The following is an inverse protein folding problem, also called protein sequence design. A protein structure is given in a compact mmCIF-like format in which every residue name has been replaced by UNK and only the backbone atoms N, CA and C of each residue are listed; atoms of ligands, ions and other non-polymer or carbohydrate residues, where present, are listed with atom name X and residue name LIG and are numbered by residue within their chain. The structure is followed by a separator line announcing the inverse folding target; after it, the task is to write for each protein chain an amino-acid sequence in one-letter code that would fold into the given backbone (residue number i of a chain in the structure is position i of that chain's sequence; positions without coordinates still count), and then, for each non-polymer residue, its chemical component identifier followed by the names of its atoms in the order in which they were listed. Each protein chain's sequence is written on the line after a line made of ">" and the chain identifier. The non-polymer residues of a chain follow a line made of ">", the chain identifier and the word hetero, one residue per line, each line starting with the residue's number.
data_IF_405013325103
#
_entry.id   IF_405013325103
#
_cell.length_a   1.000
_cell.length_b   1.000
_cell.length_c   1.000
_cell.angle_alpha   90.00
_cell.angle_beta   90.00
_cell.angle_gamma   90.00
#
_symmetry.space_group_name_H-M   'P 1'
#
loop_
_entity.id
_entity.type
_entity.pdbx_description
1 polymer ?
#
# COMPACT_ATOMS: atom_id res chain seq x y z
N UNK A 1 -14.42 -30.93 -4.18
CA UNK A 1 -14.25 -29.57 -3.73
C UNK A 1 -12.62 -29.27 -4.03
N UNK A 2 -12.32 -28.57 -4.98
CA UNK A 2 -10.88 -27.95 -5.14
C UNK A 2 -10.22 -27.56 -4.27
N UNK A 3 -9.78 -27.96 -2.95
CA UNK A 3 -8.99 -27.34 -2.35
C UNK A 3 -8.29 -26.17 -2.82
N UNK A 4 -8.33 -25.08 -2.32
CA UNK A 4 -7.24 -23.78 -3.03
C UNK A 4 -6.21 -24.20 -2.18
N UNK A 5 -4.93 -24.99 -2.51
CA UNK A 5 -3.83 -24.54 -1.97
C UNK A 5 -3.52 -23.08 -1.34
N UNK A 6 -4.37 -22.40 -0.49
CA UNK A 6 -3.83 -21.26 -0.31
C UNK A 6 -1.90 -21.35 -0.02
N UNK A 7 -1.20 -20.73 -0.67
CA UNK A 7 0.20 -20.64 -0.55
C UNK A 7 0.09 -19.63 0.82
N UNK A 8 1.01 -20.31 1.79
CA UNK A 8 1.14 -19.11 2.97
C UNK A 8 2.28 -18.63 2.50
N UNK A 9 1.84 -17.06 2.72
CA UNK A 9 2.82 -15.81 2.74
C UNK A 9 3.93 -15.71 4.26
N UNK A 10 5.04 -15.83 3.73
CA UNK A 10 6.23 -15.52 4.69
C UNK A 10 6.93 -13.99 4.71
N UNK A 11 6.67 -13.43 5.90
CA UNK A 11 7.20 -11.92 5.91
C UNK A 11 8.41 -12.16 6.61
N UNK A 12 9.68 -11.47 6.68
CA UNK A 12 10.58 -10.78 6.87
C UNK A 12 9.97 -9.94 8.57
N UNK A 13 10.23 -10.84 9.89
CA UNK A 13 9.81 -9.89 11.26
C UNK A 13 11.07 -9.11 11.36
N UNK A 14 11.27 -7.54 11.57
CA UNK A 14 12.36 -6.63 11.78
C UNK A 14 11.73 -6.15 12.93
N UNK A 15 13.09 -5.49 13.45
CA UNK A 15 12.90 -4.59 15.02
C UNK A 15 12.68 -3.37 14.44
N UNK A 16 12.54 -2.51 15.52
CA UNK A 16 12.23 -0.94 15.23
C UNK A 16 13.27 0.21 14.44
N UNK A 17 14.79 -0.91 14.08
CA UNK A 17 15.67 -0.29 13.49
C UNK A 17 15.51 -0.73 11.75
N UNK A 18 14.49 -1.11 11.48
CA UNK A 18 14.17 -2.40 10.22
C UNK A 18 15.02 -3.33 9.79
N UNK A 19 15.64 -3.94 10.90
CA UNK A 19 16.78 -5.19 10.65
C UNK A 19 15.77 -6.09 11.09
N UNK A 20 16.71 -7.41 10.08
CA UNK A 20 15.66 -8.79 9.98
C UNK A 20 15.83 -9.37 10.99
N UNK A 21 15.18 -9.81 12.13
CA UNK A 21 15.14 -10.70 13.36
C UNK A 21 14.55 -12.12 13.32
N UNK A 22 13.67 -12.20 12.35
CA UNK A 22 12.98 -13.42 12.42
C UNK A 22 12.39 -13.46 10.71
N UNK A 23 11.62 -14.79 10.28
CA UNK A 23 10.83 -14.94 9.52
C UNK A 23 9.43 -15.72 9.92
N UNK A 24 7.99 -15.00 9.82
CA UNK A 24 7.19 -15.86 10.12
C UNK A 24 6.20 -16.10 9.29
N UNK A 25 4.70 -16.33 9.42
CA UNK A 25 4.00 -16.81 8.96
C UNK A 25 2.83 -15.15 8.56
N UNK A 26 2.22 -14.50 7.79
CA UNK A 26 1.36 -13.44 7.29
C UNK A 26 0.15 -13.42 8.36
N UNK A 27 -0.26 -14.54 9.04
CA UNK A 27 -1.12 -14.29 9.81
C UNK A 27 -0.60 -14.44 11.40
N UNK A 28 0.60 -15.01 11.82
CA UNK A 28 1.04 -14.88 12.91
C UNK A 28 1.45 -13.49 13.06
N UNK A 29 2.49 -12.87 11.98
CA UNK A 29 2.46 -11.67 12.03
C UNK A 29 1.61 -10.63 12.53
N UNK A 30 0.45 -10.66 11.86
CA UNK A 30 -0.66 -9.47 12.05
C UNK A 30 -1.28 -10.04 13.68
N UNK A 31 -1.41 -11.26 13.79
CA UNK A 31 -1.73 -11.85 14.81
C UNK A 31 -1.15 -10.84 16.65
N UNK A 32 0.17 -10.79 15.99
CA UNK A 32 0.93 -10.89 17.38
C UNK A 32 1.61 -9.51 17.26
N UNK A 33 1.13 -9.17 16.38
CA UNK A 33 0.93 -6.99 15.79
C UNK A 33 2.98 -6.71 15.87
N UNK A 34 3.61 -7.84 14.95
CA UNK A 34 5.06 -7.85 14.68
C UNK A 34 5.35 -6.94 13.47
N UNK A 35 6.51 -6.21 13.76
CA UNK A 35 6.85 -5.28 12.54
C UNK A 35 7.41 -6.10 11.66
N UNK A 36 7.04 -5.55 10.75
CA UNK A 36 7.34 -5.94 9.17
C UNK A 36 7.62 -4.95 8.39
N UNK A 37 7.06 -4.82 6.88
CA UNK A 37 7.71 -4.24 5.71
C UNK A 37 6.76 -4.29 4.62
N UNK A 38 6.14 -2.88 4.09
CA UNK A 38 5.27 -2.91 3.25
C UNK A 38 5.65 -1.60 2.49
N UNK A 39 5.46 -1.45 1.52
CA UNK A 39 5.28 -0.48 0.87
C UNK A 39 4.16 0.64 0.11
N UNK A 40 4.08 1.48 -0.61
CA UNK A 40 3.00 2.49 -0.76
C UNK A 40 3.65 2.98 -2.21
N UNK A 41 2.64 3.16 -2.73
CA UNK A 41 3.04 3.83 -4.05
C UNK A 41 1.62 4.80 -4.32
N UNK A 42 2.25 6.20 -4.19
CA UNK A 42 1.35 7.67 -4.46
C UNK A 42 1.72 7.67 -6.45
N UNK A 43 0.90 7.32 -6.87
CA UNK A 43 0.51 7.58 -8.85
C UNK A 43 0.11 9.04 -9.05
N UNK A 44 0.74 9.76 -9.50
CA UNK A 44 0.00 11.33 -9.64
C UNK A 44 0.08 11.66 -11.29
N UNK A 45 -1.14 12.55 -11.89
CA UNK A 45 -0.78 12.48 -13.64
C UNK A 45 -0.04 13.82 -14.21
N UNK A 46 -0.45 13.97 -15.21
CA UNK A 46 0.13 15.33 -15.63
C UNK A 46 -0.77 16.82 -14.96
N UNK A 47 -2.32 16.49 -14.58
CA UNK A 47 -2.95 17.55 -14.31
C UNK A 47 -2.96 17.59 -12.79
N UNK A 48 -1.57 16.41 -12.12
CA UNK A 48 -2.04 17.02 -10.42
C UNK A 48 -2.08 16.04 -9.72
N UNK A 49 -3.00 15.61 -10.33
CA UNK A 49 -4.32 14.65 -9.57
C UNK A 49 -3.18 13.02 -9.01
N UNK A 50 -4.03 12.69 -7.99
CA UNK A 50 -3.32 11.52 -7.62
C UNK A 50 -4.24 10.74 -7.93
N UNK A 51 -4.03 9.13 -7.91
CA UNK A 51 -5.20 7.87 -8.26
C UNK A 51 -4.73 7.12 -6.88
N UNK A 52 -6.56 6.73 -6.76
CA UNK A 52 -6.63 6.04 -5.30
C UNK A 52 -7.54 4.74 -5.75
N UNK A 53 -7.10 3.88 -5.14
CA UNK A 53 -7.84 2.37 -5.21
C UNK A 53 -8.34 2.82 -3.52
N UNK A 54 -10.12 1.79 -4.47
CA UNK A 54 -10.74 0.92 -3.55
C UNK A 54 -10.70 -0.36 -3.26
N UNK A 55 -10.61 -0.88 -2.03
CA UNK A 55 -9.78 -1.96 -1.39
C UNK A 55 -11.25 -3.00 -1.56
N UNK A 56 -11.20 -4.48 -2.60
CA UNK A 56 -11.80 -4.93 -2.40
C UNK A 56 -12.66 -5.75 -1.30
N UNK A 57 -13.87 -6.16 -1.14
CA UNK A 57 -14.46 -6.40 0.34
C UNK A 57 -14.39 -7.56 0.53
N UNK A 58 -13.44 -8.45 -0.13
CA UNK A 58 -12.70 -9.24 0.20
C UNK A 58 -11.63 -9.95 0.78
N UNK A 59 -11.49 -8.60 1.21
CA UNK A 59 -10.06 -8.21 1.79
C UNK A 59 -9.89 -8.33 3.26
N UNK A 60 -8.75 -9.00 4.09
CA UNK A 60 -9.03 -9.07 5.04
C UNK A 60 -8.88 -7.73 6.37
N UNK A 61 -8.35 -7.29 5.53
CA UNK A 61 -7.97 -5.94 6.15
C UNK A 61 -8.31 -4.30 5.55
N UNK A 62 -9.06 -3.60 6.13
CA UNK A 62 -9.49 -2.53 5.61
C UNK A 62 -10.68 -2.67 4.03
N UNK A 63 -11.48 -3.85 4.19
CA UNK A 63 -12.14 -3.83 2.84
C UNK A 63 -12.82 -2.75 2.88
N UNK A 64 -13.19 -2.50 1.35
CA UNK A 64 -14.26 -1.70 0.80
C UNK A 64 -13.70 0.01 1.31
N UNK A 65 -12.49 -0.13 1.81
CA UNK A 65 -11.42 1.50 1.92
C UNK A 65 -10.95 2.56 0.88
N UNK A 66 -11.17 3.28 0.91
CA UNK A 66 -9.72 3.95 0.09
C UNK A 66 -8.87 4.33 0.44
N UNK A 67 -7.57 3.59 -0.26
CA UNK A 67 -6.30 3.71 0.33
C UNK A 67 -5.40 4.11 -0.90
N UNK A 68 -3.92 4.49 -0.78
CA UNK A 68 -2.75 4.73 -1.91
C UNK A 68 -3.15 4.07 -3.02
N UNK A 69 -2.32 4.62 -4.23
CA UNK A 69 -2.33 4.08 -5.81
C UNK A 69 -2.33 2.76 -5.51
N UNK A 70 -1.13 1.85 -5.12
CA UNK A 70 -0.89 0.48 -4.69
C UNK A 70 -0.19 0.39 -3.52
N UNK A 71 -0.36 -0.58 -2.24
CA UNK A 71 0.18 -1.02 -1.04
C UNK A 71 0.42 -2.38 -1.44
N UNK A 72 1.46 -2.90 -0.79
CA UNK A 72 1.14 -4.17 -0.16
C UNK A 72 3.01 -4.83 0.80
N UNK A 73 2.74 -5.84 1.35
CA UNK A 73 3.72 -5.98 1.83
C UNK A 73 4.99 -6.55 1.14
N UNK A 74 6.15 -6.31 1.94
CA UNK A 74 7.79 -6.47 0.74
C UNK A 74 7.80 -8.31 1.36
N UNK A 75 8.30 -9.12 0.82
CA UNK A 75 8.15 -10.24 0.29
C UNK A 75 9.51 -10.51 1.59
N UNK A 76 9.83 -11.70 2.49
CA UNK A 76 11.40 -12.25 2.35
C UNK A 76 12.56 -12.00 1.79
N UNK A 77 13.53 -11.37 1.77
CA UNK A 77 14.78 -11.36 0.75
C UNK A 77 14.43 -10.55 -0.07
N UNK A 78 12.91 -10.09 -0.69
CA UNK A 78 12.72 -8.70 -1.22
C UNK A 78 13.32 -7.28 -0.81
N UNK A 79 14.26 -6.21 -1.94
CA UNK A 79 13.99 -5.20 -1.98
C UNK A 79 12.95 -4.07 -1.57
N UNK A 80 12.77 -2.94 -0.62
CA UNK A 80 11.47 -2.22 -0.80
C UNK A 80 10.62 -1.60 -2.36
N UNK A 81 12.50 -1.39 -3.20
CA UNK A 81 11.85 -0.87 -4.50
C UNK A 81 11.12 -2.02 -5.12
N UNK A 82 11.85 -3.22 -5.26
CA UNK A 82 11.12 -4.38 -5.78
C UNK A 82 10.10 -4.63 -5.64
N UNK A 83 9.70 -4.78 -4.60
CA UNK A 83 7.73 -4.86 -3.85
C UNK A 83 7.31 -3.88 -4.60
N UNK A 84 7.55 -2.24 -4.15
CA UNK A 84 6.78 -1.27 -5.01
C UNK A 84 6.48 -1.54 -6.72
N UNK A 85 7.71 -2.42 -7.17
CA UNK A 85 7.32 -2.49 -8.65
C UNK A 85 6.50 -3.52 -8.94
N UNK A 86 6.79 -4.78 -8.41
CA UNK A 86 5.73 -5.64 -8.11
C UNK A 86 4.28 -5.25 -7.95
N UNK A 87 4.25 -4.81 -7.01
CA UNK A 87 2.77 -4.29 -6.86
C UNK A 87 1.89 -3.19 -7.61
N UNK A 88 2.88 -2.36 -8.09
CA UNK A 88 2.42 -1.75 -9.24
C UNK A 88 1.79 -2.05 -10.40
N UNK A 89 2.68 -3.70 -10.74
CA UNK A 89 2.26 -4.09 -11.92
C UNK A 89 0.91 -5.55 -11.16
N UNK A 90 0.98 -5.75 -10.34
CA UNK A 90 -0.25 -6.56 -10.12
C UNK A 90 -1.36 -6.29 -9.60
N UNK A 91 -1.21 -4.86 -8.97
CA UNK A 91 -2.70 -4.17 -8.52
C UNK A 91 -3.29 -3.12 -9.50
N UNK A 92 -2.64 -2.54 -10.42
CA UNK A 92 -2.84 -1.35 -11.08
C UNK A 92 -2.37 -1.44 -12.47
N UNK A 93 -2.10 -2.24 -12.66
CA UNK A 93 -0.91 -2.86 -14.38
C UNK A 93 0.08 -1.96 -14.71
N UNK A 94 0.53 -1.28 -13.74
CA UNK A 94 1.40 -0.45 -13.98
C UNK A 94 3.29 -0.92 -14.06
N UNK A 95 3.09 -1.61 -15.08
CA UNK A 95 4.08 -2.20 -15.34
C UNK A 95 5.58 -1.87 -15.34
N UNK A 96 6.17 -1.07 -15.27
CA UNK A 96 7.12 -0.21 -15.33
C UNK A 96 7.09 1.48 -14.51
N UNK A 97 8.04 2.23 -13.86
CA UNK A 97 8.56 3.28 -13.99
C UNK A 97 9.51 3.86 -13.58
N UNK A 98 10.10 4.78 -14.78
CA UNK A 98 11.51 5.05 -14.81
C UNK A 98 11.78 5.87 -13.81
N UNK A 99 10.44 6.72 -13.47
CA UNK A 99 10.73 8.01 -12.05
C UNK A 99 10.01 7.06 -11.04
N UNK A 100 9.89 6.54 -10.82
CA UNK A 100 9.93 5.42 -9.24
C UNK A 100 10.70 6.10 -8.37
N UNK A 101 10.60 7.14 -7.24
CA UNK A 101 11.43 7.60 -6.59
C UNK A 101 10.68 7.40 -5.02
N UNK A 102 11.90 7.18 -4.22
CA UNK A 102 11.33 7.16 -2.45
C UNK A 102 10.93 8.31 -2.01
N UNK A 103 9.76 8.89 -1.35
CA UNK A 103 9.59 10.17 -1.40
C UNK A 103 9.54 10.01 0.43
N UNK A 104 9.56 9.17 0.98
CA UNK A 104 9.22 9.22 2.38
C UNK A 104 9.58 7.67 2.76
N UNK A 105 10.16 7.60 4.10
CA UNK A 105 10.22 6.21 5.03
C UNK A 105 9.11 6.70 6.56
N UNK A 106 8.55 5.75 6.88
CA UNK A 106 7.74 6.09 7.82
C UNK A 106 8.23 4.58 9.10
N UNK A 107 8.44 4.51 10.35
CA UNK A 107 8.93 4.00 10.90
C UNK A 107 7.37 3.11 11.31
N UNK A 108 7.26 1.78 11.61
CA UNK A 108 6.72 0.70 12.17
C UNK A 108 6.02 1.35 13.56
N UNK A 109 4.51 1.39 13.43
CA UNK A 109 3.80 2.37 14.61
C UNK A 109 2.53 1.46 14.71
N UNK A 110 1.47 1.97 15.54
CA UNK A 110 0.22 1.16 15.26
C UNK A 110 -0.94 2.10 14.04
N UNK A 111 -0.77 3.03 13.74
CA UNK A 111 -0.78 4.17 12.91
C UNK A 111 -0.67 3.19 11.13
N UNK A 112 0.75 2.70 11.32
CA UNK A 112 1.11 2.50 9.84
C UNK A 112 0.23 0.49 9.87
N UNK A 113 0.01 -0.04 10.93
CA UNK A 113 -0.48 -1.01 11.13
C UNK A 113 0.99 -2.10 11.24
N UNK A 114 1.68 -1.59 12.26
CA UNK A 114 2.96 -2.25 12.41
C UNK A 114 3.78 -2.40 11.73
N UNK A 115 4.05 -1.63 10.50
CA UNK A 115 4.82 -1.69 8.94
C UNK A 115 5.90 -0.57 8.90
N UNK A 116 7.24 -0.54 9.10
CA UNK A 116 7.93 0.05 8.09
C UNK A 116 7.33 0.59 7.22
N UNK A 117 7.21 1.61 6.84
CA UNK A 117 6.59 1.68 5.16
C UNK A 117 7.67 2.67 4.63
N UNK A 118 7.85 2.45 3.61
CA UNK A 118 9.10 2.92 2.57
C UNK A 118 7.33 3.56 1.28
N UNK A 119 7.33 5.06 0.96
CA UNK A 119 6.51 5.56 0.16
C UNK A 119 7.25 6.02 -1.11
N UNK A 120 6.89 5.38 -1.88
CA UNK A 120 7.27 5.88 -3.14
C UNK A 120 6.44 6.64 -4.00
N UNK A 121 6.75 7.64 -5.31
CA UNK A 121 6.15 8.12 -5.70
C UNK A 121 6.42 8.23 -7.50
N UNK A 122 5.37 8.33 -8.04
CA UNK A 122 5.80 8.06 -9.66
C UNK A 122 4.41 8.79 -10.63
N UNK A 123 4.79 9.30 -11.57
CA UNK A 123 3.65 9.80 -12.85
C UNK A 123 3.45 8.36 -13.36
N UNK A 124 2.15 8.78 -14.14
CA UNK A 124 1.17 8.26 -15.07
C UNK A 124 0.45 8.71 -15.34
N UNK A 125 0.22 8.88 -17.04
CA UNK A 125 -0.68 9.26 -17.74
C UNK A 125 -1.45 8.14 -18.40
N UNK A 126 -2.82 8.01 -19.09
CA UNK A 126 -2.99 7.24 -18.85
C UNK A 126 -4.12 6.10 -18.10
N UNK A 127 -4.86 5.00 -19.18
CA UNK A 127 -6.21 4.10 -18.26
C UNK A 127 -4.68 3.40 -17.28
N UNK A 128 -4.86 2.36 -16.15
CA UNK A 128 -4.63 1.94 -15.53
C UNK A 128 -5.28 0.40 -14.99
N UNK A 129 -4.69 -0.41 -15.23
CA UNK A 129 -5.42 -2.39 -15.52
C UNK A 129 -5.73 -2.35 -13.88
N UNK A 130 -7.03 -2.15 -13.21
CA UNK A 130 -7.32 -2.95 -11.68
C UNK A 130 -7.79 -4.50 -11.48
N UNK A 131 -6.90 -4.48 -10.82
CA UNK A 131 -6.59 -6.56 -10.32
C UNK A 131 -8.29 -6.43 -9.62
N UNK A 132 -8.86 -6.92 -10.47
CA UNK A 132 -10.85 -7.10 -9.82
C UNK A 132 -10.70 -7.89 -8.13
N UNK A 133 -9.62 -8.63 -8.24
CA UNK A 133 -9.75 -9.51 -7.03
C UNK A 133 -9.05 -8.93 -5.64
N UNK A 134 -8.17 -7.92 -5.83
CA UNK A 134 -7.73 -6.87 -4.80
C UNK A 134 -8.24 -5.70 -4.86
N UNK A 135 -9.05 -4.94 -6.16
CA UNK A 135 -9.68 -3.50 -6.49
C UNK A 135 -10.68 -3.64 -6.63
N UNK A 136 -11.66 -2.90 -6.35
CA UNK A 136 -12.88 -3.01 -6.59
C UNK A 136 -13.25 -1.75 -7.26
N UNK A 137 -12.44 -0.73 -7.12
CA UNK A 137 -12.52 0.66 -7.99
C UNK A 137 -11.52 1.69 -7.88
N UNK A 138 -11.31 2.72 -8.83
CA UNK A 138 -10.49 3.70 -8.45
C UNK A 138 -11.13 4.66 -9.61
N UNK A 139 -10.56 6.06 -8.60
CA UNK A 139 -10.30 7.24 -9.10
C UNK A 139 -8.86 7.98 -9.22
N UNK A 140 -9.01 8.66 -10.34
CA UNK A 140 -8.06 10.19 -10.16
C UNK A 140 -8.62 11.23 -9.48
N UNK A 141 -8.14 12.05 -8.06
CA UNK A 141 -8.55 12.92 -7.24
C UNK A 141 -7.58 14.15 -7.07
N UNK A 142 -8.31 15.17 -7.35
CA UNK A 142 -7.43 16.67 -7.18
C UNK A 142 -7.08 16.79 -5.63
N UNK A 143 -5.85 16.77 -5.07
CA UNK A 143 -5.38 16.52 -3.86
C UNK A 143 -5.91 17.43 -3.07
N UNK A 144 -6.43 18.70 -3.39
CA UNK A 144 -7.10 19.80 -2.10
C UNK A 144 -8.76 19.07 -1.77
N UNK A 145 -8.84 18.42 -3.29
CA UNK A 145 -10.19 17.77 -2.79
C UNK A 145 -10.33 16.47 -1.87
N UNK A 146 -9.32 15.97 -2.25
CA UNK A 146 -8.99 14.47 -1.07
C UNK A 146 -8.63 15.03 0.40
N UNK A 147 -7.85 16.33 0.17
CA UNK A 147 -7.86 16.89 1.50
C UNK A 147 -8.56 17.00 2.65
N UNK A 148 -10.11 18.14 1.62
CA UNK A 148 -11.44 17.96 2.34
C UNK A 148 -12.38 16.98 2.62
N UNK A 149 -11.85 15.68 1.60
CA UNK A 149 -12.80 14.47 1.90
C UNK A 149 -12.14 13.50 2.98
N UNK A 150 -11.08 13.93 2.80
CA UNK A 150 -10.56 13.15 4.61
C UNK A 150 -10.95 13.52 5.57
N UNK A 151 -11.21 15.31 5.64
CA UNK A 151 -11.38 15.86 6.69
C UNK A 151 -12.84 15.71 7.02
N UNK A 152 -13.62 15.17 5.97
CA UNK A 152 -15.40 15.31 5.99
C UNK A 152 -15.60 13.80 6.23
N UNK A 153 -15.16 13.39 5.78
CA UNK A 153 -15.31 11.48 6.38
C UNK A 153 -14.23 10.77 5.80
N UNK A 154 -13.70 10.64 7.03
CA UNK A 154 -12.20 10.06 7.25
C UNK A 154 -12.72 8.37 7.27
N UNK A 155 -13.80 8.23 7.40
CA UNK A 155 -14.07 6.43 7.59
C UNK A 155 -13.73 5.90 6.15
N UNK A 156 -14.13 6.36 5.21
CA UNK A 156 -14.09 6.18 3.97
C UNK A 156 -12.56 5.86 3.81
N UNK A 157 -11.85 5.62 4.17
CA UNK A 157 -10.20 5.36 4.34
C UNK A 157 -9.79 4.46 5.08
N UNK A 158 -8.74 3.68 4.92
CA UNK A 158 -7.77 3.45 5.29
C UNK A 158 -7.31 4.13 6.69
N UNK A 159 -7.20 3.64 8.09
CA UNK A 159 -6.62 4.25 9.21
C UNK A 159 -5.04 4.90 8.30
N UNK A 160 -4.38 3.93 7.91
CA UNK A 160 -2.95 3.72 7.45
C UNK A 160 -2.83 4.80 6.40
N UNK A 161 -3.48 4.63 5.30
CA UNK A 161 -3.23 5.69 4.46
C UNK A 161 -3.61 7.15 4.90
N UNK A 162 -4.42 7.40 5.65
CA UNK A 162 -5.25 9.14 6.61
C UNK A 162 -3.70 9.21 7.42
N UNK A 163 -2.87 8.50 7.60
CA UNK A 163 -1.83 8.30 8.45
C UNK A 163 -0.88 9.22 7.10
N UNK A 164 -0.36 8.24 6.47
CA UNK A 164 0.78 8.55 5.21
C UNK A 164 0.57 9.79 4.78
N UNK A 165 -0.58 10.05 4.13
CA UNK A 165 -0.91 11.06 3.60
C UNK A 165 -1.03 12.48 3.82
N UNK A 166 -1.74 12.56 5.54
CA UNK A 166 -1.21 13.78 6.08
C UNK A 166 0.10 13.90 6.30
N UNK A 167 0.98 13.10 6.44
CA UNK A 167 2.44 13.26 6.66
C UNK A 167 2.90 13.77 5.54
N UNK A 168 2.65 13.09 4.02
CA UNK A 168 3.31 13.18 2.90
C UNK A 168 3.01 14.97 2.33
N UNK A 169 1.71 15.36 2.90
CA UNK A 169 1.07 16.91 2.71
C UNK A 169 1.65 17.70 3.84
N UNK A 170 2.89 17.62 4.96
CA UNK A 170 3.26 18.65 4.96
C UNK A 170 4.26 19.50 4.67
#
# INVERSE_FOLDING_TARGET
>A
AVLKNEKVEYFDVVDIFDRVVGLAPREYIHANKLFHRAVHVFVFNNQGDIFLQKRSMNKDSAPGKWVSSCSGHVDSGEYYFDAAVRELGEEIGLHYSKDLNLAMIEQARPETGYEHVHLFVCNHDGELKLDICEVSDGIWIDLEKLDLWIEENPIDFAWSFVYLWKRFRR
#
